data_IF_943107973956
#
_entry.id   IF_943107973956
#
_cell.length_a   1.000
_cell.length_b   1.000
_cell.length_c   1.000
_cell.angle_alpha   90.00
_cell.angle_beta   90.00
_cell.angle_gamma   90.00
#
_symmetry.space_group_name_H-M   'P 1'
#
loop_
_entity.id
_entity.type
_entity.pdbx_description
1 polymer ?
#
# COMPACT_ATOMS: atom_id res chain seq x y z
N UNK A 1 42.67 -14.68 30.62
CA UNK A 1 41.80 -14.02 29.14
C UNK A 1 41.39 -14.97 28.51
N UNK A 2 40.38 -14.49 27.89
CA UNK A 2 39.99 -15.62 27.15
C UNK A 2 40.28 -15.05 25.55
N UNK A 3 40.83 -16.40 24.84
CA UNK A 3 41.38 -16.45 23.87
C UNK A 3 41.29 -15.73 22.65
N UNK A 4 41.75 -14.18 21.72
CA UNK A 4 41.08 -13.94 20.84
C UNK A 4 40.35 -14.61 19.76
N UNK A 5 38.60 -14.99 19.49
CA UNK A 5 38.43 -14.85 18.65
C UNK A 5 38.93 -14.69 17.49
N UNK A 6 39.12 -15.40 16.53
CA UNK A 6 39.98 -15.23 15.06
C UNK A 6 38.69 -14.42 14.42
N UNK A 7 39.97 -13.37 13.53
CA UNK A 7 38.80 -12.50 12.78
C UNK A 7 37.65 -12.96 12.08
N UNK A 8 36.64 -12.98 11.57
CA UNK A 8 35.83 -13.49 10.52
C UNK A 8 36.33 -13.30 9.29
N UNK A 9 36.44 -14.04 8.38
CA UNK A 9 37.11 -13.46 7.28
C UNK A 9 36.16 -12.73 6.48
N UNK A 10 36.37 -11.86 5.31
CA UNK A 10 35.34 -11.15 5.25
C UNK A 10 34.42 -12.14 4.44
N UNK A 11 33.15 -11.45 5.31
CA UNK A 11 31.62 -12.35 4.65
C UNK A 11 31.34 -11.52 3.40
N UNK A 12 31.45 -12.54 2.40
CA UNK A 12 31.19 -11.93 0.84
C UNK A 12 29.72 -11.56 0.94
N UNK A 13 29.76 -10.63 0.55
CA UNK A 13 28.03 -9.55 0.15
C UNK A 13 27.21 -10.82 -0.26
N UNK A 14 25.65 -10.57 0.29
CA UNK A 14 24.77 -11.65 -0.43
C UNK A 14 24.78 -11.76 -1.57
N UNK A 15 24.51 -12.80 -2.47
CA UNK A 15 23.88 -12.84 -3.66
C UNK A 15 22.72 -12.72 -3.94
N UNK A 16 21.59 -13.17 -3.07
CA UNK A 16 19.86 -13.01 -2.69
C UNK A 16 19.72 -12.07 -1.81
N UNK A 17 18.72 -11.51 -1.62
CA UNK A 17 18.11 -11.06 -0.58
C UNK A 17 16.65 -11.35 -0.70
N UNK A 18 15.77 -11.87 0.64
CA UNK A 18 14.39 -12.36 0.87
C UNK A 18 13.88 -11.28 1.59
N UNK A 19 13.09 -10.72 0.67
CA UNK A 19 12.92 -9.41 1.40
C UNK A 19 11.09 -9.75 2.16
N UNK A 20 10.96 -10.21 3.51
CA UNK A 20 9.85 -11.02 4.28
C UNK A 20 9.08 -9.90 4.97
N UNK A 21 7.96 -8.51 5.01
CA UNK A 21 6.70 -7.92 5.05
C UNK A 21 6.15 -8.51 6.29
N UNK A 22 6.20 -8.08 7.41
CA UNK A 22 5.38 -9.18 8.17
C UNK A 22 4.49 -7.97 9.22
N UNK A 23 3.54 -8.88 9.97
CA UNK A 23 2.40 -8.15 10.68
C UNK A 23 1.47 -8.83 11.53
N UNK A 24 1.92 -9.18 12.51
CA UNK A 24 1.91 -10.31 13.26
C UNK A 24 1.61 -11.42 13.12
N UNK A 25 3.00 -11.43 13.08
CA UNK A 25 3.59 -13.60 12.13
C UNK A 25 4.46 -14.03 12.96
N UNK A 26 4.41 -13.80 14.47
CA UNK A 26 5.75 -14.19 15.25
C UNK A 26 5.27 -15.72 15.41
N UNK A 27 4.36 -16.68 14.80
CA UNK A 27 4.35 -18.10 15.05
C UNK A 27 4.51 -18.58 13.71
N UNK A 28 4.75 -17.32 12.74
CA UNK A 28 5.51 -18.30 11.65
C UNK A 28 6.88 -17.51 10.78
N UNK A 29 7.51 -16.05 11.49
CA UNK A 29 8.83 -16.10 10.88
C UNK A 29 9.92 -17.19 11.25
N UNK A 30 9.88 -18.23 12.40
CA UNK A 30 11.09 -19.01 12.72
C UNK A 30 10.99 -20.24 11.63
N UNK A 31 9.45 -20.85 11.02
CA UNK A 31 9.44 -21.69 9.89
C UNK A 31 9.74 -21.11 8.94
N UNK A 32 9.36 -20.33 8.32
CA UNK A 32 9.73 -19.34 6.93
C UNK A 32 11.15 -19.22 6.73
N UNK A 33 12.19 -19.01 8.04
CA UNK A 33 13.05 -18.63 7.88
C UNK A 33 14.28 -19.89 7.62
N UNK A 34 13.73 -20.92 8.15
CA UNK A 34 14.28 -22.55 8.07
C UNK A 34 14.00 -23.30 6.78
N UNK A 35 12.82 -22.81 6.01
CA UNK A 35 12.24 -23.55 5.39
C UNK A 35 12.96 -22.77 3.80
N UNK A 36 13.45 -21.51 4.05
CA UNK A 36 14.09 -20.68 3.32
C UNK A 36 15.79 -20.68 3.42
N UNK A 37 16.13 -21.12 4.10
CA UNK A 37 17.71 -21.66 4.37
C UNK A 37 17.56 -22.83 4.05
N UNK A 38 16.88 -24.00 3.78
CA UNK A 38 16.93 -25.51 3.50
C UNK A 38 16.81 -25.27 2.03
N UNK A 39 16.01 -24.56 1.71
CA UNK A 39 16.13 -24.48 0.22
C UNK A 39 16.89 -23.44 -0.76
N UNK A 40 17.47 -22.52 -0.13
CA UNK A 40 18.69 -21.94 -0.60
C UNK A 40 20.29 -22.21 0.05
N UNK A 41 20.36 -23.58 -0.18
CA UNK A 41 21.57 -23.88 0.39
C UNK A 41 22.45 -24.06 -0.82
N UNK A 42 23.70 -23.58 -0.47
CA UNK A 42 24.73 -23.63 -1.74
C UNK A 42 24.27 -22.51 -2.08
N UNK A 43 23.76 -21.27 -1.58
CA UNK A 43 23.30 -19.74 -2.13
C UNK A 43 23.95 -19.16 -1.51
N UNK A 44 24.50 -17.89 -1.58
CA UNK A 44 24.42 -16.90 -0.69
C UNK A 44 23.34 -15.68 -0.47
N UNK A 45 22.66 -15.74 0.36
CA UNK A 45 21.68 -15.51 0.84
C UNK A 45 21.43 -14.81 2.49
N UNK A 46 20.50 -13.72 2.45
CA UNK A 46 20.32 -13.23 3.37
C UNK A 46 18.89 -12.99 3.65
N UNK A 47 17.97 -12.81 4.47
CA UNK A 47 16.56 -12.60 5.32
C UNK A 47 16.72 -11.60 5.53
N UNK A 48 15.90 -10.71 4.97
CA UNK A 48 15.09 -9.16 5.89
C UNK A 48 13.97 -9.47 6.24
N UNK A 49 13.45 -9.35 7.74
CA UNK A 49 12.21 -9.54 8.15
C UNK A 49 11.85 -7.58 7.99
N UNK A 50 10.74 -7.54 7.45
CA UNK A 50 10.36 -6.34 7.65
C UNK A 50 8.91 -5.41 8.49
N UNK A 51 9.37 -5.71 9.99
CA UNK A 51 8.01 -5.29 10.73
C UNK A 51 7.52 -4.13 11.04
N UNK A 52 5.79 -4.38 11.00
CA UNK A 52 5.39 -2.92 10.80
C UNK A 52 4.73 -2.57 11.75
N UNK A 53 5.39 -3.00 12.90
CA UNK A 53 5.63 -2.60 14.71
C UNK A 53 4.19 -3.32 15.24
N UNK A 54 4.60 -4.67 14.86
CA UNK A 54 4.19 -5.70 15.36
C UNK A 54 3.86 -6.21 17.00
N UNK A 55 2.37 -5.98 17.26
CA UNK A 55 2.14 -6.02 18.56
C UNK A 55 2.12 -7.49 19.24
N UNK A 56 2.08 -8.14 18.56
CA UNK A 56 1.99 -9.66 19.09
C UNK A 56 3.58 -10.32 19.61
N UNK A 57 4.80 -9.41 19.46
CA UNK A 57 6.24 -10.35 19.75
C UNK A 57 7.01 -10.83 18.58
N UNK A 58 6.16 -10.37 17.09
CA UNK A 58 6.93 -10.72 16.01
C UNK A 58 8.41 -10.30 15.98
N UNK A 59 8.81 -8.76 16.22
CA UNK A 59 9.86 -8.35 16.04
C UNK A 59 10.98 -9.11 17.31
N UNK A 60 10.41 -9.07 18.40
CA UNK A 60 11.49 -9.96 19.53
C UNK A 60 11.82 -11.06 19.04
N UNK A 61 10.85 -12.22 18.24
CA UNK A 61 11.13 -13.34 17.69
C UNK A 61 12.10 -13.07 16.24
N UNK A 62 12.35 -12.32 15.64
CA UNK A 62 13.35 -12.51 14.59
C UNK A 62 14.37 -11.40 15.27
N UNK A 63 14.32 -11.08 16.28
CA UNK A 63 15.73 -10.50 16.72
C UNK A 63 16.55 -11.98 17.82
N UNK A 64 15.48 -12.69 18.43
CA UNK A 64 16.12 -14.00 18.85
C UNK A 64 16.97 -14.68 17.45
N UNK A 65 16.58 -14.94 16.62
CA UNK A 65 16.95 -15.91 15.05
C UNK A 65 18.10 -15.03 14.21
N UNK A 66 17.88 -13.41 14.27
CA UNK A 66 19.33 -12.80 14.29
C UNK A 66 20.70 -13.29 15.24
N UNK A 67 19.95 -13.12 16.25
CA UNK A 67 21.12 -13.73 17.34
C UNK A 67 21.80 -14.88 16.88
N UNK A 68 21.01 -15.92 16.33
CA UNK A 68 21.85 -17.08 16.03
C UNK A 68 21.92 -17.46 14.56
N UNK A 69 21.44 -16.47 14.15
CA UNK A 69 21.14 -16.93 12.39
C UNK A 69 21.98 -15.13 11.93
N UNK A 70 23.59 -14.90 11.51
CA UNK A 70 23.67 -13.16 10.94
C UNK A 70 23.10 -12.80 9.78
N UNK A 71 22.99 -13.70 8.58
CA UNK A 71 21.97 -13.61 7.73
C UNK A 71 20.63 -13.23 7.78
N UNK A 72 19.70 -13.43 9.14
CA UNK A 72 18.72 -12.68 9.26
C UNK A 72 18.77 -11.75 9.92
N UNK A 73 17.66 -10.46 9.07
CA UNK A 73 17.58 -9.15 10.24
C UNK A 73 16.47 -8.47 10.00
N UNK A 74 16.58 -7.93 10.90
CA UNK A 74 15.08 -6.88 11.35
C UNK A 74 15.12 -5.78 10.64
N UNK A 75 14.22 -5.17 10.22
CA UNK A 75 14.19 -3.44 9.99
C UNK A 75 12.62 -2.98 10.76
N UNK A 76 12.43 -2.53 12.08
CA UNK A 76 11.31 -2.29 12.59
C UNK A 76 10.92 -0.98 11.92
N UNK A 77 9.54 -0.85 11.35
CA UNK A 77 8.94 -0.13 11.22
C UNK A 77 8.12 0.82 12.44
N UNK A 78 8.58 1.57 13.22
CA UNK A 78 7.70 2.11 13.97
C UNK A 78 6.85 2.94 13.47
N UNK A 79 5.37 3.14 13.89
CA UNK A 79 4.63 4.27 13.63
C UNK A 79 4.06 4.08 11.84
N UNK A 80 4.61 3.15 11.53
CA UNK A 80 4.28 3.37 9.69
C UNK A 80 3.78 1.59 9.20
N UNK A 81 2.70 1.84 8.26
CA UNK A 81 2.21 0.38 8.35
C UNK A 81 1.59 0.24 7.07
N UNK A 82 2.41 -0.75 6.10
CA UNK A 82 1.87 -0.86 4.55
C UNK A 82 2.70 -1.70 4.11
N UNK A 83 2.30 -2.71 3.46
CA UNK A 83 3.18 -3.86 2.42
C UNK A 83 3.99 -3.33 1.50
N UNK A 84 3.49 -2.17 0.63
CA UNK A 84 4.21 -2.04 -0.64
C UNK A 84 5.86 -1.49 -0.42
N UNK A 85 5.51 -0.53 0.75
CA UNK A 85 6.18 0.54 1.49
C UNK A 85 7.03 -0.65 2.55
N UNK A 86 6.51 -1.20 3.26
CA UNK A 86 7.36 -2.45 3.84
C UNK A 86 8.58 -3.34 2.49
N UNK A 87 8.05 -4.02 1.76
CA UNK A 87 8.71 -4.37 0.59
C UNK A 87 9.76 -3.44 -0.21
N UNK A 88 9.28 -1.97 -0.29
CA UNK A 88 10.49 -1.27 -0.86
C UNK A 88 11.30 -0.59 0.06
N UNK A 89 11.28 -0.97 1.57
CA UNK A 89 11.81 -0.47 2.47
C UNK A 89 13.18 -1.55 2.80
N UNK A 90 12.77 -2.49 2.36
CA UNK A 90 13.02 -4.07 2.67
C UNK A 90 14.31 -4.21 1.33
N UNK A 91 13.82 -3.87 0.38
CA UNK A 91 14.28 -4.26 -0.72
C UNK A 91 15.89 -2.85 -0.93
N UNK A 92 15.40 -1.76 -0.49
CA UNK A 92 16.49 -0.73 -0.10
C UNK A 92 17.30 -0.94 0.85
N UNK A 93 17.32 -1.62 1.61
CA UNK A 93 18.58 -1.61 3.22
C UNK A 93 18.96 -2.66 2.84
N UNK A 94 19.29 -3.72 1.51
CA UNK A 94 20.31 -4.32 0.79
C UNK A 94 21.09 -3.82 -0.33
N UNK A 95 22.39 -4.85 -0.15
CA UNK A 95 23.36 -4.64 -1.73
C UNK A 95 23.43 -5.64 -1.91
N UNK A 96 22.56 -6.51 -1.92
CA UNK A 96 22.48 -8.02 -3.15
C UNK A 96 21.74 -7.98 -4.27
N UNK A 97 22.58 -7.93 -4.95
CA UNK A 97 21.98 -7.67 -6.83
C UNK A 97 20.61 -8.61 -6.91
N UNK A 98 20.37 -9.79 -6.53
CA UNK A 98 19.04 -10.30 -6.68
C UNK A 98 17.99 -10.17 -5.44
N UNK A 99 16.47 -9.65 -5.54
CA UNK A 99 15.83 -9.39 -4.42
C UNK A 99 14.74 -10.06 -4.94
N UNK A 100 14.51 -10.96 -3.61
CA UNK A 100 13.23 -11.45 -3.85
C UNK A 100 12.13 -11.05 -2.90
N UNK A 101 10.71 -10.96 -3.23
CA UNK A 101 9.60 -10.84 -1.99
C UNK A 101 9.23 -11.99 -1.87
N UNK A 102 8.53 -12.58 -0.22
CA UNK A 102 7.48 -13.59 -0.38
C UNK A 102 6.70 -13.13 1.15
N UNK A 103 5.39 -13.40 0.91
CA UNK A 103 4.97 -13.11 2.32
C UNK A 103 5.46 -14.12 3.75
N UNK A 104 4.85 -13.73 4.90
CA UNK A 104 5.27 -14.49 6.00
C UNK A 104 4.11 -15.75 6.38
N UNK A 105 3.43 -16.02 5.76
CA UNK A 105 2.21 -16.72 6.15
C UNK A 105 2.34 -18.19 5.44
N UNK A 106 3.34 -18.75 4.83
CA UNK A 106 3.79 -20.16 4.44
C UNK A 106 2.93 -20.62 3.26
N UNK A 107 2.11 -19.65 2.61
CA UNK A 107 1.07 -19.90 1.50
C UNK A 107 1.90 -20.12 0.25
N UNK A 108 3.15 -19.35 0.07
CA UNK A 108 4.11 -19.19 -1.36
C UNK A 108 4.95 -20.76 -1.31
N UNK A 109 5.39 -20.85 -1.99
CA UNK A 109 6.52 -22.33 -2.19
C UNK A 109 7.72 -21.62 -2.19
N UNK A 110 8.53 -21.41 -1.26
CA UNK A 110 9.75 -21.11 -0.90
C UNK A 110 11.04 -22.28 -2.05
N UNK A 111 10.24 -23.09 -1.84
CA UNK A 111 11.48 -24.10 -2.86
C UNK A 111 11.36 -23.93 -4.62
N UNK A 112 10.82 -22.83 -4.70
CA UNK A 112 10.75 -22.37 -6.23
C UNK A 112 12.23 -21.25 -6.73
N UNK A 113 12.18 -20.54 -5.21
CA UNK A 113 13.46 -19.54 -4.98
C UNK A 113 14.86 -19.78 -5.78
N UNK A 114 14.92 -21.01 -5.63
CA UNK A 114 16.37 -21.21 -6.31
C UNK A 114 16.39 -21.34 -7.99
N UNK A 115 15.37 -21.66 -8.47
CA UNK A 115 15.06 -22.15 -9.55
C UNK A 115 14.50 -20.56 -10.46
N UNK A 116 14.03 -19.91 -9.63
CA UNK A 116 13.42 -18.28 -10.01
C UNK A 116 14.87 -17.63 -10.03
N UNK A 117 15.96 -17.56 -9.06
CA UNK A 117 17.38 -16.74 -9.22
C UNK A 117 17.98 -17.58 -11.02
N UNK A 118 18.25 -19.17 -10.79
CA UNK A 118 18.47 -19.51 -11.74
C UNK A 118 18.07 -19.30 -13.33
N UNK A 119 17.03 -18.69 -13.26
CA UNK A 119 15.94 -18.61 -14.97
C UNK A 119 16.35 -17.07 -14.72
N UNK A 120 16.20 -15.97 -13.74
CA UNK A 120 16.62 -15.00 -13.88
C UNK A 120 17.99 -14.26 -14.18
N UNK A 121 19.02 -15.48 -14.07
CA UNK A 121 20.11 -15.06 -14.80
C UNK A 121 20.59 -15.40 -15.87
N UNK A 122 20.01 -16.61 -16.06
CA UNK A 122 19.95 -17.57 -17.46
C UNK A 122 19.83 -17.12 -18.66
N UNK A 123 18.88 -16.89 -18.77
CA UNK A 123 17.79 -15.85 -19.52
C UNK A 123 17.80 -14.32 -19.35
N UNK A 124 18.80 -13.99 -18.71
CA UNK A 124 18.75 -12.32 -18.58
C UNK A 124 17.58 -11.49 -18.34
N UNK A 125 16.39 -12.19 -17.65
CA UNK A 125 15.23 -11.39 -17.16
C UNK A 125 15.24 -10.37 -16.26
N UNK A 126 14.49 -9.41 -15.89
CA UNK A 126 14.34 -8.47 -15.29
C UNK A 126 14.00 -8.97 -13.89
N UNK A 127 12.71 -9.75 -13.90
CA UNK A 127 12.05 -10.85 -13.19
C UNK A 127 10.88 -11.89 -13.67
N UNK A 128 11.09 -12.66 -12.40
CA UNK A 128 10.70 -13.68 -12.26
C UNK A 128 9.65 -14.01 -11.57
N UNK A 129 8.45 -13.73 -11.55
CA UNK A 129 7.38 -13.90 -10.79
C UNK A 129 6.45 -15.65 -10.46
N UNK A 130 6.23 -15.77 -9.24
CA UNK A 130 5.96 -16.99 -9.19
C UNK A 130 4.23 -16.53 -9.22
N UNK A 131 3.29 -17.38 -9.85
CA UNK A 131 2.11 -17.59 -10.32
C UNK A 131 0.98 -18.25 -9.79
N UNK A 132 0.21 -17.97 -9.78
CA UNK A 132 -1.23 -19.09 -9.63
C UNK A 132 -1.84 -19.11 -10.96
N UNK A 133 -1.76 -18.42 -11.74
CA UNK A 133 -2.98 -18.58 -12.74
C UNK A 133 -1.92 -19.18 -13.92
N UNK A 134 -1.00 -19.54 -14.12
CA UNK A 134 -0.25 -20.13 -15.19
C UNK A 134 -0.55 -21.58 -14.89
N UNK A 135 -0.12 -22.58 -16.37
CA UNK A 135 -0.66 -24.10 -16.52
C UNK A 135 0.52 -24.68 -15.52
N UNK A 136 0.10 -25.53 -14.42
CA UNK A 136 0.68 -26.02 -13.49
C UNK A 136 0.44 -24.86 -12.04
N UNK A 137 0.23 -23.86 -11.94
CA UNK A 137 -0.52 -22.89 -11.21
C UNK A 137 -1.55 -23.68 -10.17
N UNK A 138 -1.47 -23.40 -8.87
CA UNK A 138 -3.02 -23.43 -8.62
C UNK A 138 -3.40 -22.45 -7.31
N UNK A 139 -5.01 -22.38 -7.10
CA UNK A 139 -4.85 -20.76 -5.77
C UNK A 139 -5.44 -21.57 -4.69
N UNK A 140 -5.36 -22.82 -4.66
CA UNK A 140 -6.02 -23.43 -3.53
C UNK A 140 -7.44 -23.53 -3.37
N UNK A 141 -7.92 -23.44 -2.26
CA UNK A 141 -9.46 -23.71 -2.08
C UNK A 141 -10.27 -22.56 -1.22
N UNK A 142 -10.03 -21.65 -3.09
CA UNK A 142 -10.45 -20.31 -3.03
C UNK A 142 -12.28 -20.76 -3.53
N UNK A 143 -12.97 -19.96 -2.70
CA UNK A 143 -14.68 -19.87 -3.04
C UNK A 143 -14.51 -19.17 -4.74
N UNK A 144 -15.55 -19.31 -5.13
CA UNK A 144 -15.61 -18.63 -6.39
C UNK A 144 -15.76 -17.60 -6.63
N UNK A 145 -16.29 -16.66 -6.04
CA UNK A 145 -16.53 -15.25 -5.44
C UNK A 145 -15.33 -14.67 -5.20
N UNK A 146 -14.30 -15.68 -4.47
CA UNK A 146 -13.10 -14.73 -4.55
C UNK A 146 -11.98 -14.99 -5.42
N UNK A 147 -12.00 -15.76 -6.43
CA UNK A 147 -11.53 -16.40 -7.56
C UNK A 147 -12.24 -15.17 -8.61
N UNK A 148 -13.21 -14.67 -8.94
CA UNK A 148 -13.54 -14.13 -10.18
C UNK A 148 -13.26 -12.77 -9.47
N UNK A 149 -13.48 -12.02 -8.39
CA UNK A 149 -12.79 -10.93 -7.81
C UNK A 149 -11.71 -10.58 -8.35
N UNK A 150 -10.56 -11.62 -7.96
CA UNK A 150 -9.41 -11.39 -8.35
C UNK A 150 -9.07 -11.55 -9.71
N UNK A 151 -9.47 -12.51 -10.35
CA UNK A 151 -9.95 -12.24 -12.05
C UNK A 151 -10.06 -10.83 -12.46
N UNK A 152 -11.00 -10.34 -12.08
CA UNK A 152 -11.20 -9.03 -12.54
C UNK A 152 -10.54 -8.08 -11.94
N UNK A 153 -9.72 -8.17 -10.98
CA UNK A 153 -8.72 -7.51 -10.69
C UNK A 153 -7.73 -7.15 -11.46
N UNK A 154 -7.33 -8.46 -11.92
CA UNK A 154 -5.81 -9.05 -12.59
C UNK A 154 -6.42 -8.22 -13.87
N UNK A 155 -7.69 -8.52 -14.85
CA UNK A 155 -7.58 -8.08 -16.21
C UNK A 155 -7.27 -6.27 -16.18
N UNK A 156 -7.88 -5.85 -14.60
CA UNK A 156 -7.60 -4.41 -14.59
C UNK A 156 -6.36 -3.80 -14.42
N UNK A 157 -5.51 -4.78 -14.06
CA UNK A 157 -4.19 -4.50 -13.78
C UNK A 157 -3.62 -4.49 -15.39
N UNK A 158 -4.15 -5.72 -15.96
CA UNK A 158 -3.39 -6.06 -17.26
C UNK A 158 -3.29 -4.61 -18.27
N UNK A 159 -4.57 -3.98 -18.07
CA UNK A 159 -4.40 -3.44 -19.15
C UNK A 159 -3.83 -1.53 -18.80
N UNK A 160 -3.27 -2.21 -17.67
CA UNK A 160 -2.44 -0.86 -16.77
C UNK A 160 -1.21 -0.66 -17.38
N UNK A 161 -0.39 -2.21 -16.84
CA UNK A 161 0.39 -2.12 -17.28
C UNK A 161 1.35 -2.80 -18.42
N UNK A 162 0.11 -2.67 -19.41
CA UNK A 162 0.80 -3.17 -21.12
C UNK A 162 1.42 -4.45 -21.12
N UNK A 163 1.49 -5.21 -20.58
CA UNK A 163 2.20 -6.55 -19.99
C UNK A 163 1.01 -7.89 -19.79
N UNK A 164 1.87 -8.59 -20.79
CA UNK A 164 0.53 -10.12 -20.21
C UNK A 164 1.09 -10.82 -19.55
N UNK A 165 1.09 -10.34 -18.05
CA UNK A 165 1.28 -10.97 -16.40
C UNK A 165 -0.28 -11.55 -16.11
N UNK A 166 -0.28 -12.81 -16.22
CA UNK A 166 -1.12 -13.80 -15.68
C UNK A 166 -1.70 -13.38 -13.84
N UNK A 167 -0.38 -13.12 -13.30
CA UNK A 167 -0.80 -12.79 -11.90
C UNK A 167 0.04 -11.47 -11.25
N UNK A 168 -0.71 -10.48 -11.52
CA UNK A 168 0.08 -9.06 -11.16
C UNK A 168 -0.04 -8.88 -10.02
N UNK A 169 -1.14 -9.54 -9.13
CA UNK A 169 -1.10 -9.36 -7.65
C UNK A 169 -0.64 -10.28 -6.96
N UNK A 170 0.70 -11.37 -7.46
CA UNK A 170 1.83 -12.12 -6.30
C UNK A 170 2.40 -11.57 -5.30
N UNK A 171 2.53 -11.92 -4.22
CA UNK A 171 3.18 -11.29 -3.32
C UNK A 171 4.40 -12.24 -3.60
N UNK A 172 5.14 -12.94 -4.18
CA UNK A 172 5.57 -13.82 -4.45
C UNK A 172 6.85 -13.76 -6.13
N UNK A 173 8.07 -13.14 -6.23
CA UNK A 173 8.74 -12.82 -7.35
C UNK A 173 9.81 -12.79 -6.70
N UNK A 174 10.89 -12.29 -7.95
CA UNK A 174 12.11 -12.13 -7.99
C UNK A 174 12.56 -11.64 -8.61
N UNK A 175 13.27 -10.35 -8.74
CA UNK A 175 14.16 -9.19 -9.40
C UNK A 175 15.55 -8.90 -9.13
N UNK A 176 15.68 -8.19 -10.18
CA UNK A 176 17.22 -7.74 -10.45
C UNK A 176 17.25 -6.23 -9.70
N UNK A 177 18.22 -5.89 -8.59
CA UNK A 177 18.35 -4.63 -7.83
C UNK A 177 18.04 -3.70 -9.13
N UNK A 178 18.97 -3.42 -10.12
CA UNK A 178 18.41 -2.52 -10.87
C UNK A 178 16.99 -1.80 -11.34
N UNK A 179 16.52 -2.84 -11.12
CA UNK A 179 14.93 -2.65 -11.72
C UNK A 179 14.14 -1.73 -11.10
N UNK A 180 14.58 -2.22 -9.47
CA UNK A 180 14.30 -1.45 -7.99
C UNK A 180 14.81 0.25 -8.54
N UNK A 181 15.90 0.56 -8.43
CA UNK A 181 16.52 2.03 -8.63
C UNK A 181 16.24 2.68 -9.74
N UNK A 182 15.59 1.63 -11.04
CA UNK A 182 15.09 2.66 -11.60
C UNK A 182 13.57 3.39 -11.80
N UNK A 183 12.38 2.42 -11.06
CA UNK A 183 11.83 2.82 -10.63
C UNK A 183 11.02 3.17 -9.32
N UNK A 184 12.14 3.28 -8.57
CA UNK A 184 11.80 3.20 -6.99
C UNK A 184 11.04 4.71 -6.98
N UNK A 185 11.52 5.94 -7.62
CA UNK A 185 10.94 6.86 -7.64
C UNK A 185 9.21 7.82 -8.03
N UNK A 186 8.67 6.82 -8.60
CA UNK A 186 7.57 6.47 -9.22
C UNK A 186 6.25 6.03 -8.38
N UNK A 187 7.31 4.71 -7.31
CA UNK A 187 6.51 3.81 -6.97
C UNK A 187 5.26 4.58 -5.85
N UNK A 188 4.17 3.89 -5.68
CA UNK A 188 3.41 4.59 -5.17
C UNK A 188 3.57 4.20 -3.56
N UNK A 189 4.20 2.81 -3.16
CA UNK A 189 4.27 2.79 -1.53
C UNK A 189 3.06 2.25 -0.74
N UNK A 190 1.65 2.77 -1.55
CA UNK A 190 0.59 2.64 -0.70
C UNK A 190 0.18 1.04 -1.32
N UNK A 191 -0.71 0.33 -0.60
CA UNK A 191 -1.69 -0.60 -0.88
C UNK A 191 -0.93 -2.02 -0.84
N UNK A 192 -1.27 -3.03 -1.20
CA UNK A 192 -0.41 -4.50 -1.04
C UNK A 192 0.11 -4.92 -2.32
N UNK A 193 0.37 -4.30 -3.58
CA UNK A 193 0.18 -5.06 -4.85
C UNK A 193 1.76 -3.81 -5.37
N UNK A 194 2.62 -4.62 -4.66
CA UNK A 194 4.09 -4.24 -4.65
C UNK A 194 4.27 -4.62 -6.48
N UNK A 195 4.30 -5.53 -6.81
CA UNK A 195 4.72 -6.15 -8.35
C UNK A 195 3.94 -5.65 -9.19
N UNK A 196 2.44 -5.19 -9.18
CA UNK A 196 1.94 -4.30 -10.40
C UNK A 196 2.53 -2.71 -10.00
N UNK A 197 2.70 -2.34 -9.12
CA UNK A 197 3.51 -1.33 -9.16
C UNK A 197 5.03 -1.23 -9.73
N UNK A 198 5.73 -2.11 -9.56
CA UNK A 198 6.72 -1.56 -10.21
C UNK A 198 6.69 -2.07 -11.44
N UNK A 199 5.66 -3.01 -12.20
CA UNK A 199 5.59 -3.27 -13.66
C UNK A 199 5.00 -1.98 -14.25
N UNK A 200 3.71 -1.03 -13.34
CA UNK A 200 3.55 -0.12 -13.51
C UNK A 200 4.39 1.47 -14.00
N UNK A 201 5.32 1.36 -12.81
CA UNK A 201 6.16 2.42 -12.38
C UNK A 201 7.65 2.27 -13.48
N UNK A 202 7.70 1.05 -14.26
CA UNK A 202 9.12 1.13 -14.84
C UNK A 202 9.10 2.07 -15.87
N UNK A 203 10.00 2.39 -16.53
CA UNK A 203 10.44 3.28 -17.85
C UNK A 203 10.41 2.65 -18.94
N UNK A 204 10.49 1.20 -18.98
CA UNK A 204 9.99 0.36 -20.03
C UNK A 204 9.88 -0.60 -19.80
N UNK A 205 8.94 -1.55 -20.80
CA UNK A 205 8.95 -2.82 -20.80
C UNK A 205 9.88 -3.66 -19.72
N UNK A 206 9.17 -4.72 -19.05
CA UNK A 206 9.82 -5.34 -18.47
C UNK A 206 10.18 -6.83 -19.11
N UNK A 207 11.60 -7.77 -19.35
CA UNK A 207 11.35 -9.10 -19.35
C UNK A 207 11.28 -9.65 -18.23
N UNK A 208 9.91 -10.45 -18.19
CA UNK A 208 9.94 -11.40 -17.44
C UNK A 208 8.78 -12.94 -17.37
N UNK A 209 9.23 -13.85 -16.38
CA UNK A 209 8.58 -14.91 -16.78
C UNK A 209 7.59 -15.37 -15.40
N UNK A 210 6.83 -16.43 -15.61
CA UNK A 210 5.82 -16.91 -14.79
C UNK A 210 6.25 -17.96 -14.35
N UNK A 211 6.41 -18.70 -13.24
CA UNK A 211 6.71 -20.01 -12.90
C UNK A 211 5.63 -20.42 -12.19
N UNK A 212 4.48 -21.18 -12.11
CA UNK A 212 3.59 -22.24 -11.56
C UNK A 212 3.80 -22.28 -10.55
N UNK A 213 3.06 -22.36 -9.17
CA UNK A 213 3.19 -22.67 -8.20
C UNK A 213 1.88 -22.94 -7.35
N UNK A 214 1.70 -23.99 -6.53
CA UNK A 214 0.34 -24.59 -5.77
C UNK A 214 0.45 -23.24 -4.54
N UNK A 215 -0.32 -22.47 -4.49
CA UNK A 215 -0.21 -22.01 -2.98
C UNK A 215 -1.34 -22.42 -1.96
N UNK A 216 -0.27 -22.43 -1.07
CA UNK A 216 -0.67 -23.45 -0.23
C UNK A 216 -1.96 -22.80 0.88
N UNK A 217 -2.52 -23.95 1.85
CA UNK A 217 -3.46 -23.31 2.54
C UNK A 217 -2.46 -22.36 3.74
N UNK A 218 -3.07 -21.46 4.47
CA UNK A 218 -2.60 -20.65 5.22
C UNK A 218 -2.55 -21.83 6.69
N UNK A 219 -1.55 -21.72 7.20
CA UNK A 219 -1.12 -22.88 8.31
C UNK A 219 -1.76 -22.31 9.88
N UNK A 220 -1.81 -20.97 9.70
CA UNK A 220 -1.74 -19.79 11.00
C UNK A 220 -2.27 -18.31 10.36
N UNK A 221 -3.39 -17.73 11.54
CA UNK A 221 -3.70 -16.65 11.18
C UNK A 221 -5.08 -16.21 10.35
N UNK A 222 -5.47 -14.85 10.28
CA UNK A 222 -6.48 -14.69 9.59
C UNK A 222 -6.42 -13.74 8.60
N UNK A 223 -7.59 -14.47 7.28
CA UNK A 223 -7.20 -13.60 5.75
C UNK A 223 -7.45 -12.03 6.30
N UNK A 224 -6.67 -10.95 5.73
CA UNK A 224 -6.55 -9.58 6.02
C UNK A 224 -7.18 -8.76 4.38
N UNK A 225 -8.28 -9.77 3.63
CA UNK A 225 -8.89 -9.41 2.64
C UNK A 225 -10.05 -8.56 3.01
N UNK A 226 -10.00 -7.37 3.35
CA UNK A 226 -10.92 -6.27 3.82
C UNK A 226 -11.38 -5.32 2.68
N UNK A 227 -12.60 -5.06 2.41
CA UNK A 227 -13.08 -3.95 1.56
C UNK A 227 -12.33 -3.28 1.25
N UNK A 228 -11.33 -2.61 2.53
CA UNK A 228 -10.46 -1.62 2.63
C UNK A 228 -9.13 -1.85 1.37
N UNK A 229 -8.75 -3.21 1.02
CA UNK A 229 -7.58 -3.53 -0.02
C UNK A 229 -8.19 -3.45 -1.31
N UNK A 230 -9.66 -3.57 -1.55
CA UNK A 230 -9.89 -3.20 -2.85
C UNK A 230 -9.76 -1.74 -3.05
N UNK A 231 -10.44 -1.03 -2.02
CA UNK A 231 -10.15 0.59 -2.06
C UNK A 231 -8.94 0.64 -2.58
N UNK A 232 -7.76 0.28 -1.92
CA UNK A 232 -6.28 0.96 -2.29
C UNK A 232 -5.96 0.68 -3.28
N UNK A 233 -6.12 -0.50 -3.54
CA UNK A 233 -6.23 -1.24 -5.29
C UNK A 233 -7.02 -0.67 -5.81
N UNK A 234 -8.08 0.38 -5.99
CA UNK A 234 -8.65 0.89 -7.28
C UNK A 234 -8.01 2.47 -7.32
N UNK A 235 -7.19 3.08 -5.70
CA UNK A 235 -6.82 3.92 -6.05
C UNK A 235 -5.65 4.12 -6.75
N UNK A 236 -4.88 2.66 -6.45
CA UNK A 236 -3.36 3.01 -6.74
C UNK A 236 -3.57 2.71 -8.53
N UNK A 237 -4.77 1.87 -8.76
CA UNK A 237 -4.88 1.87 -10.30
C UNK A 237 -5.00 3.41 -10.90
N UNK A 238 -6.02 4.00 -10.37
CA UNK A 238 -6.40 5.64 -10.22
C UNK A 238 -5.13 7.07 -10.15
N UNK A 239 -4.66 6.32 -9.42
CA UNK A 239 -3.12 7.50 -9.13
C UNK A 239 -2.59 6.81 -10.48
N UNK A 240 -2.15 5.91 -11.09
CA UNK A 240 -1.49 5.30 -12.08
C UNK A 240 -1.96 5.95 -13.39
N UNK A 241 -3.34 5.84 -13.60
CA UNK A 241 -3.94 6.43 -14.72
C UNK A 241 -3.70 8.19 -14.99
N UNK A 242 -3.80 8.84 -13.66
CA UNK A 242 -3.58 10.30 -13.69
C UNK A 242 -2.30 10.78 -13.49
N UNK A 243 -1.31 10.28 -13.35
CA UNK A 243 0.01 10.03 -13.58
C UNK A 243 0.44 10.40 -11.62
N UNK A 244 2.17 10.18 -11.84
CA UNK A 244 2.56 10.23 -10.33
C UNK A 244 3.09 11.05 -9.37
N UNK A 245 2.16 12.52 -10.44
CA UNK A 245 2.61 14.12 -9.40
C UNK A 245 1.28 14.25 -8.40
N UNK A 246 0.46 13.29 -8.28
CA UNK A 246 -0.90 13.51 -7.40
C UNK A 246 -0.62 12.45 -6.58
N UNK A 247 -0.64 12.91 -5.30
CA UNK A 247 -0.60 11.75 -4.46
C UNK A 247 -2.12 11.22 -3.86
N UNK A 248 -2.04 9.71 -4.27
CA UNK A 248 -3.28 8.67 -3.83
C UNK A 248 -4.56 9.41 -2.68
N UNK A 249 -3.41 10.16 -1.29
CA UNK A 249 -3.87 10.12 -0.62
C UNK A 249 -5.00 11.25 -0.51
N UNK A 250 -4.41 12.03 -1.99
CA UNK A 250 -5.76 13.87 -2.50
C UNK A 250 -6.77 13.10 -3.23
N UNK A 251 -5.93 11.77 -3.71
CA UNK A 251 -6.90 11.23 -4.43
C UNK A 251 -8.26 10.28 -3.89
N UNK A 252 -7.90 10.14 -3.06
CA UNK A 252 -8.90 9.44 -2.36
C UNK A 252 -9.82 10.52 -1.74
N UNK A 253 -9.07 11.50 -0.74
CA UNK A 253 -9.15 12.43 -0.11
C UNK A 253 -10.93 13.30 -0.82
N UNK A 254 -10.46 13.66 -2.50
CA UNK A 254 -11.04 14.05 -3.08
C UNK A 254 -12.40 13.60 -3.58
N UNK A 255 -12.47 12.15 -3.59
CA UNK A 255 -13.15 11.02 -3.96
C UNK A 255 -14.20 10.94 -3.33
N UNK A 256 -13.89 11.30 -1.73
CA UNK A 256 -14.79 11.11 -0.27
C UNK A 256 -15.05 12.55 -0.24
N UNK A 257 -14.39 13.48 -0.32
CA UNK A 257 -14.75 14.81 -0.52
C UNK A 257 -16.32 14.85 -1.42
N UNK A 258 -16.31 14.33 -2.54
CA UNK A 258 -17.16 14.31 -3.74
C UNK A 258 -18.40 13.94 -3.12
N UNK A 259 -18.25 12.56 -2.71
CA UNK A 259 -19.48 11.46 -2.39
C UNK A 259 -20.22 12.43 -1.11
N UNK A 260 -19.50 13.85 -0.28
CA UNK A 260 -19.97 14.38 0.52
C UNK A 260 -21.00 15.06 0.38
N UNK A 261 -20.81 15.68 -1.23
CA UNK A 261 -22.34 16.34 -1.42
C UNK A 261 -23.24 15.83 -1.87
N UNK A 262 -23.20 14.28 -2.64
CA UNK A 262 -24.49 13.27 -2.53
C UNK A 262 -25.22 13.64 -1.18
N UNK A 263 -24.59 13.39 0.13
CA UNK A 263 -24.94 13.26 1.76
C UNK A 263 -25.65 14.62 1.77
N UNK A 264 -24.75 15.91 1.71
CA UNK A 264 -25.14 16.96 1.68
C UNK A 264 -26.88 17.35 1.17
N UNK A 265 -27.12 17.04 -0.11
CA UNK A 265 -27.98 17.01 -0.78
C UNK A 265 -29.38 16.34 -0.63
N UNK A 266 -28.51 14.94 0.10
CA UNK A 266 -29.85 14.06 0.63
C UNK A 266 -30.79 14.47 1.84
N UNK A 267 -29.72 15.29 2.89
CA UNK A 267 -30.10 15.79 4.67
C UNK A 267 -30.89 16.90 3.78
N UNK A 268 -30.60 17.93 3.07
CA UNK A 268 -30.87 19.23 2.87
C UNK A 268 -32.64 18.72 2.47
N UNK A 269 -32.62 17.54 1.73
CA UNK A 269 -33.80 17.25 0.72
C UNK A 269 -34.38 16.83 1.93
N UNK A 270 -34.09 15.87 2.62
CA UNK A 270 -34.94 15.44 4.03
C UNK A 270 -35.52 16.88 5.25
N UNK A 271 -34.72 17.17 5.42
CA UNK A 271 -34.79 18.73 6.20
C UNK A 271 -35.88 19.21 5.96
N UNK A 272 -36.17 19.89 4.57
CA UNK A 272 -36.68 20.88 4.16
C UNK A 272 -37.75 19.98 3.32
N UNK A 273 -38.05 19.03 3.49
CA UNK A 273 -39.37 18.02 2.05
C UNK A 273 -39.97 17.38 3.60
N UNK A 274 -39.66 17.16 4.43
CA UNK A 274 -40.16 15.90 5.25
C UNK A 274 -40.10 16.77 7.18
N UNK A 275 -39.42 17.37 7.51
CA UNK A 275 -39.27 18.52 8.42
C UNK A 275 -39.48 20.03 8.19
N UNK A 276 -39.89 20.79 7.26
CA UNK A 276 -40.17 21.51 6.80
C UNK A 276 -39.79 22.49 7.71
N UNK A 277 -38.08 22.38 7.87
CA UNK A 277 -37.09 23.53 8.63
C UNK A 277 -36.86 24.74 7.52
N UNK A 278 -36.52 25.48 7.90
CA UNK A 278 -35.91 26.52 7.15
C UNK A 278 -34.84 26.26 6.10
N UNK A 279 -34.44 26.70 5.08
CA UNK A 279 -33.33 26.37 4.14
C UNK A 279 -32.14 26.54 4.82
N UNK A 280 -31.91 27.93 5.67
CA UNK A 280 -30.61 28.25 6.40
C UNK A 280 -30.29 27.34 7.52
N UNK A 281 -31.31 26.59 8.21
CA UNK A 281 -31.23 25.75 8.99
C UNK A 281 -31.29 24.54 8.43
N UNK A 282 -31.59 23.95 7.54
CA UNK A 282 -31.36 22.46 6.68
C UNK A 282 -30.11 22.86 6.12
N UNK A 283 -29.60 23.61 5.40
CA UNK A 283 -28.31 24.30 4.62
C UNK A 283 -27.24 24.08 5.70
N UNK A 284 -27.41 24.30 6.58
CA UNK A 284 -26.51 24.64 7.80
C UNK A 284 -25.68 22.98 8.38
N UNK A 285 -26.53 22.22 9.11
CA UNK A 285 -27.24 20.83 9.10
C UNK A 285 -26.54 20.14 8.23
N UNK A 286 -27.42 19.96 6.98
CA UNK A 286 -26.47 19.26 5.83
C UNK A 286 -25.32 19.68 5.64
N UNK A 287 -24.87 20.43 6.05
CA UNK A 287 -23.50 20.82 5.72
C UNK A 287 -22.58 20.00 6.74
N UNK A 288 -23.00 20.35 8.28
CA UNK A 288 -21.66 20.03 9.22
C UNK A 288 -22.21 18.56 9.33
N UNK A 289 -23.19 17.82 8.67
CA UNK A 289 -23.22 15.95 8.28
C UNK A 289 -22.96 15.35 6.91
N UNK A 290 -22.29 16.37 6.20
CA UNK A 290 -21.89 16.24 5.60
C UNK A 290 -20.13 15.79 5.88
N UNK A 291 -19.87 17.30 6.19
CA UNK A 291 -18.32 17.03 6.89
C UNK A 291 -17.98 16.38 7.78
N UNK A 292 -18.88 15.71 8.78
CA UNK A 292 -18.38 15.00 10.35
C UNK A 292 -18.71 13.36 9.18
N UNK A 293 -19.64 13.00 7.93
CA UNK A 293 -19.43 11.87 7.32
C UNK A 293 -17.75 11.74 6.45
N UNK A 294 -17.73 12.82 5.91
CA UNK A 294 -16.36 13.31 5.32
C UNK A 294 -15.16 12.82 6.33
N UNK A 295 -14.72 13.47 7.23
CA UNK A 295 -14.17 13.19 8.08
C UNK A 295 -13.64 11.71 8.52
N UNK A 296 -15.00 11.04 8.97
CA UNK A 296 -14.75 9.76 9.47
C UNK A 296 -14.81 8.32 8.33
N UNK A 297 -15.08 8.67 7.04
CA UNK A 297 -14.53 8.33 5.58
C UNK A 297 -13.25 8.59 5.80
N UNK A 298 -12.70 9.83 5.55
CA UNK A 298 -11.10 10.11 5.83
C UNK A 298 -10.08 9.20 6.89
N UNK A 299 -10.79 9.11 7.88
CA UNK A 299 -10.29 8.30 9.35
C UNK A 299 -9.96 7.13 8.87
N UNK A 300 -11.22 6.33 8.40
CA UNK A 300 -10.94 4.55 7.97
C UNK A 300 -10.37 4.21 6.89
N UNK A 301 -10.53 5.11 5.16
CA UNK A 301 -9.99 4.76 4.48
C UNK A 301 -8.82 5.81 3.93
N UNK A 302 -9.11 7.08 3.99
CA UNK A 302 -7.97 7.95 2.90
C UNK A 302 -6.66 7.46 4.56
N UNK A 303 -6.27 7.74 5.55
CA UNK A 303 -5.67 7.61 6.65
C UNK A 303 -5.49 7.02 7.35
N UNK A 304 -6.16 5.57 6.83
CA UNK A 304 -6.13 4.14 7.72
C UNK A 304 -4.93 3.69 8.67
N UNK A 305 -3.27 4.49 7.97
CA UNK A 305 -2.14 4.44 9.03
C UNK A 305 -2.21 4.94 9.88
N UNK A 306 -2.81 6.26 9.41
CA UNK A 306 -2.59 7.40 10.47
C UNK A 306 -4.00 7.45 11.70
N UNK A 307 -5.08 5.94 11.66
CA UNK A 307 -6.37 6.77 12.06
C UNK A 307 -6.17 7.30 13.49
N UNK A 308 -6.97 8.37 13.77
CA UNK A 308 -7.41 8.75 14.96
C UNK A 308 -8.83 7.83 15.81
N UNK A 309 -8.08 7.74 17.14
CA UNK A 309 -8.89 7.05 18.29
C UNK A 309 -9.26 7.77 19.55
N UNK A 310 -10.29 7.90 20.30
CA UNK A 310 -10.52 8.02 21.75
C UNK A 310 -10.45 9.55 21.35
N UNK A 311 -9.61 10.17 22.56
CA UNK A 311 -10.04 11.50 22.42
C UNK A 311 -9.16 12.50 21.01
N UNK A 312 -8.48 11.69 20.62
CA UNK A 312 -7.78 12.77 19.71
C UNK A 312 -8.96 12.38 18.20
N UNK A 313 -9.80 11.44 18.45
CA UNK A 313 -10.77 11.54 17.45
C UNK A 313 -12.04 12.60 17.20
N UNK A 314 -11.75 13.20 18.35
CA UNK A 314 -12.77 14.50 18.97
C UNK A 314 -11.94 15.83 18.55
N UNK A 315 -10.84 15.95 18.70
CA UNK A 315 -10.16 17.09 18.29
C UNK A 315 -9.55 16.89 16.89
N UNK A 316 -9.49 15.29 16.54
CA UNK A 316 -9.29 15.86 14.61
C UNK A 316 -10.62 15.84 14.20
N UNK A 317 -11.95 15.81 14.23
CA UNK A 317 -13.48 16.25 14.00
C UNK A 317 -13.21 17.41 14.03
N UNK A 318 -13.19 18.22 15.28
CA UNK A 318 -12.79 19.85 15.10
C UNK A 318 -12.19 20.66 14.37
N UNK A 319 -10.84 20.17 14.53
CA UNK A 319 -9.41 20.67 13.70
C UNK A 319 -10.36 20.37 11.67
N UNK A 320 -10.97 19.26 11.79
CA UNK A 320 -11.47 19.60 10.13
C UNK A 320 -12.72 19.57 9.68
N UNK A 321 -13.53 20.27 10.51
CA UNK A 321 -14.70 20.81 10.28
C UNK A 321 -14.23 22.33 10.39
N UNK A 322 -13.13 22.82 11.01
CA UNK A 322 -12.92 24.27 11.08
C UNK A 322 -12.10 24.41 9.79
N UNK A 323 -11.04 23.67 9.27
CA UNK A 323 -10.34 23.65 8.11
C UNK A 323 -11.36 23.54 7.11
N UNK A 324 -12.36 22.95 6.47
CA UNK A 324 -13.40 22.56 5.48
C UNK A 324 -14.21 23.80 5.58
N UNK A 325 -14.28 24.55 6.70
CA UNK A 325 -15.23 25.38 7.20
C UNK A 325 -14.23 26.90 6.28
N UNK A 326 -12.91 27.39 6.38
CA UNK A 326 -12.18 27.87 5.68
C UNK A 326 -11.88 27.54 4.58
N UNK A 327 -12.13 26.33 3.96
CA UNK A 327 -11.65 26.06 2.76
C UNK A 327 -12.85 26.31 1.90
N UNK A 328 -14.18 26.09 2.20
CA UNK A 328 -15.33 26.58 1.61
C UNK A 328 -15.50 28.16 1.82
N UNK A 329 -15.26 29.11 2.49
CA UNK A 329 -14.76 30.57 2.39
C UNK A 329 -13.88 30.93 1.04
N UNK A 330 -12.87 29.93 0.82
CA UNK A 330 -11.56 30.38 0.18
C UNK A 330 -12.49 29.56 -1.67
N UNK A 331 -13.16 28.70 -1.27
CA UNK A 331 -13.77 28.34 -2.79
C UNK A 331 -14.76 29.71 -3.33
N UNK A 332 -15.57 30.31 -2.22
CA UNK A 332 -16.79 30.97 -2.64
C UNK A 332 -15.84 32.41 -2.84
N UNK A 333 -15.02 32.57 -2.39
CA UNK A 333 -14.09 33.95 -2.58
C UNK A 333 -13.09 33.89 -4.19
N UNK A 334 -12.18 32.71 -4.22
CA UNK A 334 -12.24 32.97 -5.60
C UNK A 334 -12.97 32.67 -6.79
N UNK A 335 -14.42 31.69 -6.47
CA UNK A 335 -15.17 31.75 -7.61
C UNK A 335 -15.52 33.00 -7.67
N UNK A 336 -16.15 34.11 -7.19
CA UNK A 336 -16.48 35.26 -6.78
C UNK A 336 -15.51 35.97 -7.83
N UNK A 337 -14.05 35.93 -7.01
CA UNK A 337 -13.23 36.42 -8.00
C UNK A 337 -13.31 36.30 -9.20
N UNK A 338 -13.18 35.44 -9.55
CA UNK A 338 -12.42 35.17 -11.39
C UNK A 338 -13.91 35.24 -12.41
N UNK A 339 -15.20 35.02 -11.41
CA UNK A 339 -16.91 35.68 -12.13
C UNK A 339 -16.96 37.21 -12.84
N UNK A 340 -16.30 37.73 -11.35
CA UNK A 340 -16.54 39.42 -11.82
C UNK A 340 -15.04 39.43 -12.44
N UNK A 341 -14.02 38.55 -12.58
CA UNK A 341 -12.89 39.26 -13.51
C UNK A 341 -13.45 38.69 -14.94
N UNK A 342 -14.80 38.60 -15.47
CA UNK A 342 -15.48 37.77 -16.62
C UNK A 342 -14.45 36.65 -17.23
N UNK A 343 -14.52 35.94 -16.58
CA UNK A 343 -14.18 34.36 -16.16
C UNK A 343 -15.70 33.41 -16.45
N UNK A 344 -15.63 32.71 -17.63
CA UNK A 344 -17.41 32.01 -17.71
C UNK A 344 -17.21 31.01 -16.29
N UNK A 345 -18.54 31.12 -16.06
CA UNK A 345 -19.23 30.75 -14.74
C UNK A 345 -18.54 28.83 -14.24
N UNK A 346 -18.51 28.68 -15.33
CA UNK A 346 -18.54 26.84 -15.01
C UNK A 346 -16.59 27.09 -14.62
N UNK A 347 -15.20 27.75 -15.35
CA UNK A 347 -14.09 27.85 -14.61
C UNK A 347 -13.85 28.14 -13.55
N UNK A 348 -14.71 29.49 -12.75
CA UNK A 348 -14.75 30.36 -12.15
C UNK A 348 -15.53 29.14 -10.76
N UNK A 349 -16.46 28.51 -10.70
CA UNK A 349 -16.83 27.48 -9.96
C UNK A 349 -15.97 26.49 -9.53
N UNK A 350 -15.02 25.42 -10.92
CA UNK A 350 -14.10 24.38 -11.14
C UNK A 350 -12.85 25.17 -10.18
N UNK A 351 -12.39 26.65 -10.41
CA UNK A 351 -11.78 27.10 -9.96
C UNK A 351 -11.12 26.79 -8.65
N UNK A 352 -12.31 27.47 -7.80
CA UNK A 352 -12.95 27.69 -6.43
C UNK A 352 -12.67 26.09 -5.61
N UNK A 353 -13.24 25.32 -6.19
CA UNK A 353 -13.85 23.93 -5.79
C UNK A 353 -12.13 23.44 -5.62
N UNK A 354 -11.18 23.74 -6.89
CA UNK A 354 -9.92 23.05 -6.82
C UNK A 354 -8.85 23.78 -5.51
N UNK A 355 -9.06 24.78 -5.45
CA UNK A 355 -8.53 25.89 -4.20
C UNK A 355 -9.19 25.19 -3.27
N UNK A 356 -10.34 24.99 -2.51
CA UNK A 356 -11.11 24.66 -1.69
C UNK A 356 -11.22 22.88 -1.39
N UNK A 357 -10.77 22.09 -2.19
CA UNK A 357 -10.62 20.78 -1.92
C UNK A 357 -8.63 20.74 -1.85
N UNK A 358 -7.94 21.67 -2.10
CA UNK A 358 -6.34 21.69 -2.34
C UNK A 358 -5.71 22.28 -0.88
N UNK A 359 -6.68 23.20 -0.11
CA UNK A 359 -6.32 23.59 0.84
C UNK A 359 -7.23 22.46 2.34
N UNK A 360 -7.91 22.09 1.70
CA UNK A 360 -8.63 21.19 2.95
C UNK A 360 -7.85 19.92 2.73
N UNK A 361 -7.13 18.66 1.96
CA UNK A 361 -6.08 18.25 1.91
C UNK A 361 -5.36 18.46 2.61
N UNK A 362 -4.55 19.55 2.31
CA UNK A 362 -3.02 20.05 2.48
C UNK A 362 -3.26 20.52 4.61
N UNK A 363 -3.95 21.24 4.57
CA UNK A 363 -4.29 21.52 5.91
C UNK A 363 -4.41 20.23 6.94
N UNK A 364 -5.93 19.46 6.76
CA UNK A 364 -6.09 18.73 7.20
C UNK A 364 -4.97 17.49 7.44
N UNK A 365 -4.32 17.23 6.63
CA UNK A 365 -3.17 16.16 6.15
C UNK A 365 -1.73 16.43 7.13
N UNK A 366 -1.81 17.78 7.70
CA UNK A 366 -1.04 18.63 8.49
C UNK A 366 -1.28 18.55 9.83
N UNK A 367 -2.68 19.08 9.98
CA UNK A 367 -2.88 19.80 11.54
C UNK A 367 -3.84 18.51 11.76
N UNK A 368 -4.88 17.58 11.30
CA UNK A 368 -5.81 17.17 11.75
C UNK A 368 -5.47 15.46 11.82
N UNK A 369 -4.23 14.65 10.85
CA UNK A 369 -3.77 13.80 10.64
C UNK A 369 -2.40 13.50 10.87
N UNK A 370 -1.67 14.43 11.69
CA UNK A 370 -0.50 14.45 12.15
C UNK A 370 0.00 13.42 12.38
N UNK A 371 1.15 12.75 11.65
CA UNK A 371 1.79 11.69 12.01
C UNK A 371 2.62 11.95 13.80
N UNK A 372 2.25 11.25 14.90
CA UNK A 372 3.15 10.94 16.06
C UNK A 372 4.93 11.54 15.39
N UNK A 373 4.83 12.37 15.30
CA UNK A 373 6.81 12.62 15.58
C UNK A 373 6.75 12.49 16.45
N UNK A 374 7.63 11.00 16.62
CA UNK A 374 8.27 9.93 17.64
C UNK A 374 9.38 10.88 18.41
#
# INVERSE_FOLDING_TARGET
MPDPTPPRGPCLPPELAIIIPTFNEAGNVAEIARRIGVSLEGIRWEILFVDDDSPDGTAERVRDLARQDPRIRLLRRVGRRGLSSACIEGMLATTAPYLAVIDADLQHDETLLPRMLERLKSEELDIVVGSRYVSGGSVGDWNQRRQAMSRLASRMAQRLIHADLADPMSGFFLLRAPILADCVGDLSGVGYKILLDIFASSPRPLKFLEMPYGFRQRERGESKLDNAVLWEYLLMLLQKLIGPRIPVRFIAFSLIGGSGVLVHLAVLWLLNRLLGTSFLIGQSVAALVAMTTNFFLNNVLTYRDMRLRGRQLIWGWFSFVLACSIGAIANVGIATYLFEGDSGWVLSALAGILVGAVWNYAVTAVYTWRGKAG
#
